data_IF_967910201846
#
_entry.id   IF_967910201846
#
_cell.length_a   1.000
_cell.length_b   1.000
_cell.length_c   1.000
_cell.angle_alpha   90.00
_cell.angle_beta   90.00
_cell.angle_gamma   90.00
#
_symmetry.space_group_name_H-M   'P 1'
#
loop_
_entity.id
_entity.type
_entity.pdbx_description
1 polymer ?
#
# COMPACT_ATOMS: atom_id res chain seq x y z
N UNK A 1 -4.86 25.29 33.00
CA UNK A 1 -5.93 24.78 32.92
C UNK A 1 -6.78 24.86 31.08
N UNK A 2 -6.68 25.95 30.43
CA UNK A 2 -6.48 26.03 28.61
C UNK A 2 -5.43 25.32 27.72
N UNK A 3 -4.02 25.47 28.75
CA UNK A 3 -3.46 24.48 27.94
C UNK A 3 -3.51 23.19 27.87
N UNK A 4 -4.26 22.39 29.03
CA UNK A 4 -4.48 20.75 29.37
C UNK A 4 -5.21 20.18 28.37
N UNK A 5 -6.34 21.35 28.07
CA UNK A 5 -7.83 20.92 26.86
C UNK A 5 -6.78 21.00 25.89
N UNK A 6 -6.32 22.22 25.28
CA UNK A 6 -5.47 22.25 24.03
C UNK A 6 -4.64 21.38 23.57
N UNK A 7 -3.55 20.48 24.88
CA UNK A 7 -3.15 19.52 24.20
C UNK A 7 -3.57 18.25 23.92
N UNK A 8 -4.95 18.14 24.91
CA UNK A 8 -5.63 17.16 24.71
C UNK A 8 -6.65 16.89 23.67
N UNK A 9 -6.99 17.99 22.82
CA UNK A 9 -7.37 18.20 21.33
C UNK A 9 -6.57 17.54 20.28
N UNK A 10 -5.13 18.18 20.50
CA UNK A 10 -4.03 17.94 19.51
C UNK A 10 -3.53 16.39 19.95
N UNK A 11 -3.51 16.27 20.62
CA UNK A 11 -3.23 14.72 21.26
C UNK A 11 -4.11 13.64 20.25
N UNK A 12 -5.63 14.23 20.62
CA UNK A 12 -6.49 13.11 19.49
C UNK A 12 -6.35 13.41 18.30
N UNK A 13 -6.39 14.77 17.64
CA UNK A 13 -6.24 15.27 16.17
C UNK A 13 -5.11 14.43 15.78
N UNK A 14 -3.73 14.41 16.28
CA UNK A 14 -2.54 13.15 16.19
C UNK A 14 -2.96 11.77 15.89
N UNK A 15 -3.94 11.77 17.06
CA UNK A 15 -4.00 9.92 16.58
C UNK A 15 -5.27 9.68 15.59
N UNK A 16 -5.91 10.86 15.13
CA UNK A 16 -6.91 10.60 14.01
C UNK A 16 -6.33 10.56 12.79
N UNK A 17 -4.96 11.20 12.62
CA UNK A 17 -4.42 11.34 11.57
C UNK A 17 -3.60 10.23 11.22
N UNK A 18 -2.92 9.77 12.31
CA UNK A 18 -2.44 8.42 12.17
C UNK A 18 -3.40 7.12 12.16
N UNK A 19 -4.80 7.14 12.05
CA UNK A 19 -5.19 6.05 12.23
C UNK A 19 -6.13 6.05 10.48
N UNK A 20 -6.20 7.36 9.87
CA UNK A 20 -6.59 7.43 8.52
C UNK A 20 -6.05 7.30 7.63
N UNK A 21 -3.79 7.75 7.92
CA UNK A 21 -2.93 7.18 6.88
C UNK A 21 -2.83 5.62 7.01
N UNK A 22 -2.95 4.85 8.50
CA UNK A 22 -3.18 3.52 8.26
C UNK A 22 -4.01 3.08 7.29
N UNK A 23 -5.42 3.40 7.56
CA UNK A 23 -6.50 2.81 6.89
C UNK A 23 -6.28 3.09 4.96
N UNK A 24 -5.44 4.54 4.38
CA UNK A 24 -5.22 4.59 3.45
C UNK A 24 -3.88 4.01 2.46
N UNK A 25 -3.38 3.63 3.90
CA UNK A 25 -1.98 2.22 3.47
C UNK A 25 -2.61 1.24 3.01
N UNK A 26 -3.65 0.73 4.25
CA UNK A 26 -4.77 -0.54 4.05
C UNK A 26 -5.62 -0.93 2.44
N UNK A 27 -6.05 0.44 2.54
CA UNK A 27 -7.18 0.45 1.39
C UNK A 27 -5.94 0.26 0.24
N UNK A 28 -4.86 1.10 -0.23
CA UNK A 28 -3.72 1.01 -1.08
C UNK A 28 -3.49 -0.32 -1.04
N UNK A 29 -3.16 -1.46 -0.36
CA UNK A 29 -2.96 -2.71 -0.24
C UNK A 29 -3.84 -3.56 -0.50
N UNK A 30 -5.16 -3.04 0.06
CA UNK A 30 -6.38 -4.24 -0.60
C UNK A 30 -6.75 -4.15 -1.89
N UNK A 31 -6.50 -2.88 -2.26
CA UNK A 31 -6.60 -3.21 -4.00
C UNK A 31 -5.70 -3.77 -4.70
N UNK A 32 -5.14 -4.73 -4.11
CA UNK A 32 -4.18 -5.88 -5.06
C UNK A 32 -4.22 -7.12 -3.86
N UNK A 33 -4.79 -8.23 -4.40
CA UNK A 33 -4.09 -9.43 -3.90
C UNK A 33 -2.58 -9.92 -3.29
N UNK A 34 -2.20 -10.70 -2.88
CA UNK A 34 -0.80 -10.60 -2.74
C UNK A 34 -0.42 -11.51 -4.25
N UNK A 35 -1.51 -12.03 -4.68
CA UNK A 35 -0.81 -12.88 -5.95
C UNK A 35 -0.81 -11.36 -7.22
N UNK A 36 -1.79 -10.54 -6.82
CA UNK A 36 -1.55 -9.58 -7.81
C UNK A 36 -0.49 -8.65 -7.71
N UNK A 37 0.01 -8.71 -5.86
CA UNK A 37 1.25 -7.75 -5.83
C UNK A 37 2.10 -8.16 -6.47
N UNK A 38 2.78 -9.86 -6.35
CA UNK A 38 3.55 -11.05 -6.65
C UNK A 38 3.68 -10.50 -8.33
N UNK A 39 2.54 -10.45 -9.04
CA UNK A 39 2.99 -10.10 -10.72
C UNK A 39 2.86 -8.34 -10.99
N UNK A 40 2.66 -7.48 -10.22
CA UNK A 40 3.16 -6.90 -10.49
C UNK A 40 4.61 -6.02 -9.98
N UNK A 41 5.16 -6.89 -8.88
CA UNK A 41 6.70 -6.79 -8.75
C UNK A 41 7.18 -7.52 -9.68
N UNK A 42 6.99 -8.18 -10.47
CA UNK A 42 7.72 -9.08 -11.03
C UNK A 42 7.65 -8.75 -12.71
N UNK A 43 6.39 -7.64 -12.75
CA UNK A 43 6.47 -7.01 -14.15
C UNK A 43 7.36 -5.79 -13.96
N UNK A 44 7.40 -5.27 -12.96
CA UNK A 44 8.25 -3.97 -12.62
C UNK A 44 9.49 -4.30 -13.08
N UNK A 45 9.94 -5.66 -12.48
CA UNK A 45 11.50 -6.18 -12.35
C UNK A 45 11.61 -6.69 -14.08
N UNK A 46 11.09 -7.05 -14.91
CA UNK A 46 11.02 -7.29 -16.30
C UNK A 46 11.02 -5.73 -17.20
N UNK A 47 10.20 -5.04 -16.84
CA UNK A 47 10.47 -3.83 -17.50
C UNK A 47 11.42 -3.17 -17.27
N UNK A 48 12.06 -3.57 -16.38
CA UNK A 48 13.77 -2.48 -15.94
C UNK A 48 14.34 -3.53 -16.72
N UNK A 49 14.73 -4.46 -16.83
CA UNK A 49 15.38 -5.54 -17.82
C UNK A 49 15.19 -5.46 -18.92
N UNK A 50 14.31 -4.52 -19.84
CA UNK A 50 14.20 -4.14 -21.49
C UNK A 50 13.03 -5.47 -21.95
N UNK A 51 12.77 -6.40 -20.77
CA UNK A 51 12.14 -7.68 -20.45
C UNK A 51 10.26 -7.52 -20.99
N UNK A 52 9.90 -6.80 -21.76
CA UNK A 52 7.79 -6.72 -21.66
C UNK A 52 7.38 -8.32 -21.95
N UNK A 53 7.05 -8.64 -20.91
CA UNK A 53 6.38 -9.72 -20.75
C UNK A 53 4.50 -9.36 -20.62
N UNK A 54 3.48 -10.13 -21.08
CA UNK A 54 2.47 -10.00 -20.47
C UNK A 54 2.01 -10.67 -19.02
N UNK A 55 0.89 -10.44 -18.78
CA UNK A 55 0.50 -10.02 -17.21
C UNK A 55 0.36 -11.63 -17.04
N UNK A 56 -0.49 -12.48 -18.46
CA UNK A 56 -0.91 -13.68 -18.38
C UNK A 56 0.34 -14.72 -18.42
N UNK A 57 1.44 -14.71 -18.55
CA UNK A 57 2.80 -14.95 -19.00
C UNK A 57 3.34 -14.70 -17.52
N UNK A 58 3.35 -13.86 -16.64
CA UNK A 58 3.59 -13.48 -15.58
C UNK A 58 2.70 -14.34 -14.52
N UNK A 59 1.92 -14.40 -14.65
CA UNK A 59 0.85 -15.15 -13.70
C UNK A 59 1.13 -17.05 -13.79
N UNK A 60 1.47 -17.41 -15.20
CA UNK A 60 2.14 -19.16 -15.48
C UNK A 60 3.51 -18.75 -15.02
N UNK A 61 4.12 -18.05 -14.89
CA UNK A 61 5.46 -18.17 -14.53
C UNK A 61 5.80 -18.04 -13.13
N UNK A 62 4.51 -17.18 -12.29
CA UNK A 62 5.18 -17.30 -10.88
C UNK A 62 4.14 -18.08 -10.14
N UNK A 63 3.22 -19.41 -11.19
CA UNK A 63 2.64 -20.72 -10.39
C UNK A 63 0.88 -20.12 -10.18
N UNK A 64 0.66 -19.14 -10.39
CA UNK A 64 -0.67 -17.99 -9.93
C UNK A 64 -1.64 -18.56 -10.97
#
# INVERSE_FOLDING_TARGET
MAETFQKQILTKLDVMERNITNIMQYIEDSRLTPDEKKVLEESYKNERQGKLISGSMLRKKLGL
#
